data_IF_610129347455
#
_entry.id   IF_610129347455
#
_cell.length_a   1.000
_cell.length_b   1.000
_cell.length_c   1.000
_cell.angle_alpha   90.00
_cell.angle_beta   90.00
_cell.angle_gamma   90.00
#
_symmetry.space_group_name_H-M   'P 1'
#
loop_
_entity.id
_entity.type
_entity.pdbx_description
1 polymer ?
#
# COMPACT_ATOMS: atom_id res chain seq x y z
N UNK A 1 -23.77 1.50 13.17
CA UNK A 1 -23.34 0.14 14.10
C UNK A 1 -21.78 -0.16 14.55
N UNK A 2 -21.44 -0.20 15.69
CA UNK A 2 -20.13 -0.87 15.49
C UNK A 2 -19.48 -1.84 14.72
N UNK A 3 -20.66 -2.64 14.14
CA UNK A 3 -19.91 -3.38 12.76
C UNK A 3 -19.84 -2.97 11.42
N UNK A 4 -20.43 -1.93 11.29
CA UNK A 4 -20.15 -1.43 9.96
C UNK A 4 -19.04 -0.56 9.69
N UNK A 5 -18.38 -0.20 10.86
CA UNK A 5 -17.12 0.30 11.38
C UNK A 5 -16.26 -0.70 10.93
N UNK A 6 -16.58 -2.05 11.36
CA UNK A 6 -14.96 -2.94 11.12
C UNK A 6 -15.18 -3.54 9.99
N UNK A 7 -15.97 -2.70 9.34
CA UNK A 7 -16.17 -3.65 7.48
C UNK A 7 -15.60 -2.61 6.90
N UNK A 8 -15.81 -1.24 7.08
CA UNK A 8 -14.61 -0.38 6.00
C UNK A 8 -13.24 -0.44 6.49
N UNK A 9 -13.24 -0.40 7.33
CA UNK A 9 -11.74 -0.61 8.21
C UNK A 9 -11.09 -1.89 7.88
N UNK A 10 -11.47 -2.78 7.61
CA UNK A 10 -10.94 -4.43 7.06
C UNK A 10 -11.41 -4.70 5.41
N UNK A 11 -12.10 -4.17 5.16
CA UNK A 11 -12.36 -4.53 3.74
C UNK A 11 -12.37 -3.42 2.46
N UNK A 12 -12.10 -2.53 3.17
CA UNK A 12 -12.18 -1.38 1.78
C UNK A 12 -10.92 -0.44 1.88
N UNK A 13 -10.29 -0.60 0.74
CA UNK A 13 -9.02 -0.18 0.62
C UNK A 13 -9.12 0.90 -1.08
N UNK A 14 -8.28 1.87 -0.34
CA UNK A 14 -8.29 2.94 -1.93
C UNK A 14 -7.41 2.36 -2.81
N UNK A 15 -7.70 2.47 -4.17
CA UNK A 15 -7.17 1.54 -5.49
C UNK A 15 -7.04 2.54 -6.50
N UNK A 16 -6.26 3.66 -6.40
CA UNK A 16 -6.34 4.63 -7.50
C UNK A 16 -5.37 4.33 -8.95
N UNK A 17 -6.08 4.18 -9.68
CA UNK A 17 -5.03 4.63 -11.35
C UNK A 17 -4.14 5.75 -11.01
N UNK A 18 -3.05 5.38 -10.90
CA UNK A 18 -2.14 6.58 -10.50
C UNK A 18 -1.27 6.18 -9.33
N UNK A 19 -0.42 7.66 -8.87
CA UNK A 19 0.13 7.60 -7.90
C UNK A 19 -1.12 6.65 -6.02
N UNK A 20 -0.06 5.80 -5.73
CA UNK A 20 -0.77 5.50 -4.66
C UNK A 20 0.55 5.19 -3.53
N UNK A 21 0.42 5.12 -2.33
CA UNK A 21 1.18 4.79 -1.65
C UNK A 21 0.70 3.08 -0.95
N UNK A 22 2.35 2.40 -1.11
CA UNK A 22 1.64 0.73 -0.68
C UNK A 22 2.89 0.70 0.43
N UNK A 23 2.49 -0.60 0.68
CA UNK A 23 3.64 -1.42 1.76
C UNK A 23 3.84 -2.60 1.16
N UNK A 24 5.78 -2.96 1.26
CA UNK A 24 6.21 -3.65 0.18
C UNK A 24 7.13 -4.26 1.55
N UNK A 25 6.80 -6.07 1.49
CA UNK A 25 7.86 -6.83 2.17
C UNK A 25 8.86 -7.56 1.63
N UNK A 26 9.92 -6.80 2.08
CA UNK A 26 11.33 -7.51 1.26
C UNK A 26 11.80 -8.93 1.68
N UNK A 27 11.00 -9.37 1.03
CA UNK A 27 10.61 -11.40 1.94
C UNK A 27 12.38 -11.98 1.34
N UNK A 28 12.93 -11.75 0.15
CA UNK A 28 14.46 -12.52 -0.13
C UNK A 28 15.24 -11.60 0.21
N UNK A 29 15.05 -10.76 1.25
CA UNK A 29 16.21 -9.75 1.21
C UNK A 29 16.30 -9.54 2.96
N UNK A 30 16.00 -8.26 3.59
CA UNK A 30 16.47 -7.61 4.66
C UNK A 30 15.00 -8.08 5.80
N UNK A 31 14.13 -8.73 4.83
CA UNK A 31 12.55 -9.38 5.96
C UNK A 31 12.28 -8.37 6.62
N UNK A 32 11.91 -6.56 5.96
CA UNK A 32 11.30 -5.50 6.62
C UNK A 32 10.86 -5.20 5.58
N UNK A 33 9.43 -3.93 6.19
CA UNK A 33 8.37 -3.61 5.66
C UNK A 33 9.00 -2.60 5.02
N UNK A 34 8.48 -1.97 3.91
CA UNK A 34 9.00 -0.76 3.12
C UNK A 34 7.58 0.19 2.59
N UNK A 35 7.86 1.61 3.18
CA UNK A 35 6.68 2.31 2.51
C UNK A 35 7.35 2.97 0.84
N UNK A 36 6.03 2.88 0.18
CA UNK A 36 6.67 2.73 -1.83
C UNK A 36 5.45 3.63 -1.67
N UNK A 37 6.22 4.40 -2.26
CA UNK A 37 5.40 5.66 -3.55
C UNK A 37 5.60 5.13 -4.55
N UNK A 38 4.19 4.95 -5.08
CA UNK A 38 4.21 3.81 -6.76
C UNK A 38 3.13 4.67 -7.67
N UNK A 39 3.75 5.29 -9.16
CA UNK A 39 2.57 4.90 -9.79
C UNK A 39 2.02 4.04 -10.89
N UNK A 40 1.01 3.50 -10.02
CA UNK A 40 0.46 2.65 -10.75
C UNK A 40 0.03 2.30 -11.71
N UNK A 41 -0.19 3.43 -12.58
CA UNK A 41 -0.71 3.58 -14.21
C UNK A 41 0.60 2.87 -14.93
N UNK A 42 1.72 3.73 -14.68
CA UNK A 42 2.67 3.10 -15.63
C UNK A 42 3.82 2.02 -15.01
N UNK A 43 3.86 1.52 -13.54
CA UNK A 43 4.79 1.30 -12.73
C UNK A 43 5.57 1.46 -12.37
N UNK A 44 6.09 2.58 -11.99
CA UNK A 44 6.94 3.58 -11.60
C UNK A 44 7.02 3.69 -10.41
N UNK A 45 8.00 3.12 -9.29
CA UNK A 45 8.60 3.84 -8.48
C UNK A 45 8.98 4.74 -8.22
N UNK A 46 8.33 6.16 -7.44
CA UNK A 46 9.20 7.36 -6.92
C UNK A 46 9.78 7.53 -5.88
N UNK A 47 9.27 6.92 -4.96
CA UNK A 47 10.06 7.09 -3.56
C UNK A 47 9.86 5.88 -2.86
N UNK A 48 10.70 5.79 -1.56
CA UNK A 48 11.15 4.32 -0.88
C UNK A 48 11.31 4.87 0.41
N UNK A 49 10.57 4.32 1.49
CA UNK A 49 10.73 4.84 2.89
C UNK A 49 10.94 3.72 3.90
N UNK A 50 12.17 3.20 4.82
CA UNK A 50 12.09 2.01 5.23
C UNK A 50 11.24 1.78 6.05
#
# INVERSE_FOLDING_TARGET
>A
DPDERDFDEVWIFENPDGVTTERWFHTFGCRRWLTVRRDASVDRVLEVLP
#
